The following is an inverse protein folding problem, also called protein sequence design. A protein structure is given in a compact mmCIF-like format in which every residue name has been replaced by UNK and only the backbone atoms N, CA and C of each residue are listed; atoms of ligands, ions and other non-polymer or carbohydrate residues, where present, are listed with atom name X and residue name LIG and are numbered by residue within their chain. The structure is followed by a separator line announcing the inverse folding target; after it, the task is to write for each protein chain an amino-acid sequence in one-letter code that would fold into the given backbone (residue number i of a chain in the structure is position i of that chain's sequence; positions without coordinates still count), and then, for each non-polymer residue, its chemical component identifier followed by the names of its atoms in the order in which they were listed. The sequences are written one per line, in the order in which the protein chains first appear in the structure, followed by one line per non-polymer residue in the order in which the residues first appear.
data_IF_310321457784
#
_entry.id   IF_310321457784
#
_cell.length_a   1.000
_cell.length_b   1.000
_cell.length_c   1.000
_cell.angle_alpha   90.00
_cell.angle_beta   90.00
_cell.angle_gamma   90.00
#
_symmetry.space_group_name_H-M   'P 1'
#
loop_
_entity.id
_entity.type
_entity.pdbx_description
1 polymer ?
#
# COMPACT_ATOMS: atom_id res chain seq x y z
N UNK A 1 7.08 -22.41 5.89
CA UNK A 1 6.49 -21.30 7.00
C UNK A 1 5.17 -21.17 6.67
N UNK A 2 4.22 -21.17 7.40
CA UNK A 2 2.67 -20.63 7.27
C UNK A 2 2.96 -19.35 6.43
N UNK A 3 1.79 -19.26 5.35
CA UNK A 3 1.56 -18.15 4.99
C UNK A 3 0.53 -17.80 4.97
N UNK A 4 0.19 -16.07 5.22
CA UNK A 4 -0.90 -15.08 5.31
C UNK A 4 -0.62 -14.49 4.26
N UNK A 5 -1.59 -14.22 3.97
CA UNK A 5 -2.14 -13.52 2.47
C UNK A 5 -2.78 -11.52 2.68
N UNK A 6 -2.39 -10.93 2.83
CA UNK A 6 -2.77 -9.54 3.23
C UNK A 6 -3.24 -8.79 2.33
N UNK A 7 -4.60 -8.70 1.26
CA UNK A 7 -4.70 -7.55 0.23
C UNK A 7 -5.80 -6.20 0.65
N UNK A 8 -4.51 -5.84 0.06
CA UNK A 8 -4.84 -4.25 0.55
C UNK A 8 -5.69 -3.66 -0.63
N UNK A 9 -6.80 -3.20 -0.68
CA UNK A 9 -7.68 -2.13 -1.81
C UNK A 9 -7.09 -0.73 -1.56
N UNK A 10 -7.28 0.00 -2.52
CA UNK A 10 -6.78 1.60 -2.01
C UNK A 10 -8.08 2.14 -1.66
N UNK A 11 -8.15 3.13 -0.66
CA UNK A 11 -8.77 3.55 0.18
C UNK A 11 -9.81 3.96 -0.70
N UNK A 12 -9.34 5.13 -1.74
CA UNK A 12 -10.12 5.89 -2.96
C UNK A 12 -10.77 4.95 -3.83
N UNK A 13 -11.99 4.93 -3.99
CA UNK A 13 -13.01 4.23 -4.84
C UNK A 13 -13.43 5.29 -5.84
N UNK A 14 -12.97 6.64 -5.78
CA UNK A 14 -13.19 7.48 -6.90
C UNK A 14 -11.91 8.38 -7.31
N UNK A 15 -11.15 9.00 -8.11
CA UNK A 15 -9.94 9.49 -8.87
C UNK A 15 -10.30 10.98 -7.75
N UNK A 16 -9.45 11.66 -7.01
CA UNK A 16 -9.15 12.58 -6.68
C UNK A 16 -9.02 14.10 -7.49
N UNK A 17 -9.08 14.00 -8.88
CA UNK A 17 -8.97 14.55 -10.13
C UNK A 17 -10.00 14.89 -10.57
N UNK A 18 -10.23 13.77 -11.26
CA UNK A 18 -11.19 13.42 -12.43
C UNK A 18 -12.94 13.29 -11.82
N UNK A 19 -12.41 12.66 -10.61
CA UNK A 19 -14.10 11.80 -9.99
C UNK A 19 -14.32 10.74 -10.30
N UNK A 20 -14.19 10.22 -11.65
CA UNK A 20 -14.30 9.18 -12.09
C UNK A 20 -13.87 7.90 -11.26
N UNK A 21 -14.73 6.78 -11.74
CA UNK A 21 -14.26 5.39 -10.85
C UNK A 21 -13.04 4.81 -11.74
N UNK A 22 -12.49 4.17 -11.08
CA UNK A 22 -11.48 3.87 -11.07
C UNK A 22 -11.11 2.09 -11.46
N UNK A 23 -10.39 1.65 -12.47
CA UNK A 23 -10.28 0.75 -13.11
C UNK A 23 -9.31 -0.47 -12.42
N UNK A 24 -9.74 -1.82 -12.54
CA UNK A 24 -8.25 -2.82 -11.99
C UNK A 24 -7.02 -2.50 -13.60
N UNK A 25 -5.81 -2.06 -12.36
CA UNK A 25 -4.53 -2.03 -13.90
C UNK A 25 -3.62 -3.24 -13.18
N UNK A 26 -3.69 -3.61 -12.11
CA UNK A 26 -2.72 -4.59 -11.37
C UNK A 26 -2.33 -4.80 -9.86
N UNK A 27 -1.69 -5.47 -10.00
CA UNK A 27 -1.78 -6.18 -7.93
C UNK A 27 0.10 -5.98 -8.40
N UNK A 28 0.63 -5.28 -6.71
CA UNK A 28 2.06 -5.77 -6.55
C UNK A 28 1.84 -6.50 -5.54
N UNK A 29 2.76 -7.82 -5.59
CA UNK A 29 2.85 -8.27 -4.21
C UNK A 29 4.07 -7.80 -3.68
N UNK A 30 4.05 -8.25 -2.44
CA UNK A 30 5.81 -8.22 -1.28
C UNK A 30 5.23 -9.21 -0.26
N UNK A 31 6.66 -9.46 -0.25
CA UNK A 31 6.59 -10.84 1.34
C UNK A 31 7.27 -9.92 2.24
N UNK A 32 7.02 -10.91 3.16
CA UNK A 32 7.85 -10.73 4.50
C UNK A 32 8.01 -11.74 5.60
N UNK A 33 8.92 -11.83 5.93
CA UNK A 33 9.29 -12.34 7.05
C UNK A 33 9.14 -12.04 8.45
N UNK A 34 8.13 -12.61 9.17
CA UNK A 34 7.58 -11.73 10.12
C UNK A 34 7.59 -13.15 11.73
N UNK A 35 8.04 -12.30 13.50
CA UNK A 35 8.46 -13.71 14.22
C UNK A 35 7.08 -13.44 15.06
N UNK A 36 6.42 -14.29 15.01
CA UNK A 36 4.87 -14.17 15.84
C UNK A 36 4.92 -15.56 16.48
N UNK A 37 5.16 -15.42 18.29
CA UNK A 37 5.31 -16.22 19.03
C UNK A 37 6.33 -17.19 19.11
N UNK A 38 7.63 -17.21 18.35
CA UNK A 38 8.87 -17.42 18.05
C UNK A 38 8.14 -18.50 16.91
N UNK A 39 7.54 -18.53 16.36
CA UNK A 39 7.69 -19.01 15.02
C UNK A 39 7.51 -18.01 13.61
N UNK A 40 8.18 -18.63 12.59
CA UNK A 40 8.65 -17.39 11.87
C UNK A 40 7.61 -17.31 10.67
N UNK A 41 6.74 -16.74 10.33
CA UNK A 41 5.45 -16.70 9.17
C UNK A 41 5.96 -15.60 8.23
N UNK A 42 5.61 -15.82 7.15
CA UNK A 42 5.87 -14.93 6.10
C UNK A 42 3.94 -14.62 5.69
N UNK A 43 4.58 -12.88 5.47
CA UNK A 43 2.62 -12.46 5.22
C UNK A 43 3.18 -11.66 3.96
N UNK A 44 2.59 -12.67 2.76
CA UNK A 44 2.19 -11.58 1.50
C UNK A 44 1.29 -10.74 1.34
N UNK A 45 2.00 -9.41 1.23
CA UNK A 45 1.21 -8.27 0.98
C UNK A 45 0.91 -8.14 -0.32
N UNK A 46 -0.35 -7.94 -0.74
CA UNK A 46 -0.44 -7.30 -2.23
C UNK A 46 -1.55 -6.42 -1.92
N UNK A 47 -0.80 -5.81 -2.94
CA UNK A 47 -1.43 -3.73 -2.79
C UNK A 47 -2.08 -3.82 -4.59
N UNK A 48 -3.36 -3.62 -4.60
CA UNK A 48 -4.11 -3.52 -5.96
C UNK A 48 -3.79 -1.98 -5.90
N UNK A 49 -3.39 -2.08 -7.93
CA UNK A 49 -3.32 -0.78 -8.21
C UNK A 49 -4.51 -0.29 -9.66
N UNK A 50 -5.21 0.77 -9.11
CA UNK A 50 -6.42 1.08 -10.01
C UNK A 50 -6.06 2.35 -10.69
N UNK A 51 -6.43 2.55 -11.93
CA UNK A 51 -6.14 3.99 -12.52
C UNK A 51 -7.58 4.46 -13.08
N UNK A 52 -7.61 5.76 -13.31
CA UNK A 52 -8.74 6.83 -13.53
C UNK A 52 -8.58 6.17 -15.55
N UNK A 53 -9.93 5.58 -15.75
CA UNK A 53 -10.05 5.85 -16.97
C UNK A 53 -10.13 7.12 -18.05
N UNK A 54 -9.92 8.52 -17.34
CA UNK A 54 -10.21 9.61 -17.77
C UNK A 54 -8.76 10.47 -17.64
N UNK A 55 -8.16 10.12 -16.64
CA UNK A 55 -7.01 11.25 -16.70
C UNK A 55 -5.70 10.17 -16.61
N UNK A 56 -5.78 8.86 -16.35
CA UNK A 56 -4.65 8.10 -16.22
C UNK A 56 -3.76 8.20 -14.88
N UNK A 57 -4.49 8.71 -14.29
CA UNK A 57 -3.85 8.75 -12.89
C UNK A 57 -4.15 7.52 -12.07
N UNK A 58 -2.83 6.75 -11.92
CA UNK A 58 -2.78 5.24 -11.18
C UNK A 58 -3.08 6.12 -9.18
N UNK A 59 -3.78 4.89 -8.56
CA UNK A 59 -4.20 5.12 -7.48
C UNK A 59 -3.48 2.95 -6.78
N UNK A 60 -2.60 3.79 -5.99
CA UNK A 60 -2.34 2.44 -5.15
C UNK A 60 -2.30 1.82 -4.03
N UNK A 61 -2.74 1.05 -3.04
CA UNK A 61 -3.16 0.74 -1.99
C UNK A 61 -1.49 1.32 -0.98
N UNK A 62 -1.44 2.38 0.26
CA UNK A 62 -0.71 2.29 0.87
C UNK A 62 0.27 1.06 1.26
N UNK A 63 1.83 1.62 0.87
CA UNK A 63 2.91 0.88 0.98
C UNK A 63 2.88 0.53 3.11
N UNK A 64 2.87 -0.44 3.16
CA UNK A 64 3.15 -0.94 4.98
C UNK A 64 4.46 -1.49 4.69
N UNK A 65 5.53 -0.35 5.05
CA UNK A 65 6.91 -0.83 4.85
C UNK A 65 7.16 -1.08 6.81
N UNK A 66 6.83 -2.39 7.32
CA UNK A 66 7.50 -2.98 8.09
C UNK A 66 8.44 -3.48 8.29
N UNK A 67 10.18 -2.28 8.66
CA UNK A 67 10.89 -2.80 8.80
C UNK A 67 11.30 -2.77 9.95
N UNK A 68 11.63 -4.53 9.93
CA UNK A 68 11.91 -4.89 11.31
C UNK A 68 10.85 -4.92 12.76
N UNK A 69 9.91 -5.35 13.03
CA UNK A 69 9.25 -5.25 14.08
C UNK A 69 10.15 -6.05 15.27
N UNK A 70 10.30 -5.53 16.74
CA UNK A 70 8.95 -5.77 17.23
C UNK A 70 8.54 -4.26 18.20
N UNK A 71 7.31 -4.07 17.77
CA UNK A 71 6.46 -3.03 18.46
C UNK A 71 7.25 -2.13 19.89
N UNK A 72 8.18 -1.11 19.01
CA UNK A 72 8.34 -0.06 19.51
C UNK A 72 7.37 1.01 19.66
N UNK A 73 6.67 1.82 20.13
CA UNK A 73 5.64 2.81 20.57
C UNK A 73 6.28 3.88 20.39
N UNK A 74 5.41 4.82 19.20
CA UNK A 74 5.23 5.86 19.82
C UNK A 74 6.28 7.31 18.92
N UNK A 75 6.13 7.40 17.97
CA UNK A 75 6.36 9.56 17.74
C UNK A 75 7.61 9.34 16.56
N UNK A 76 6.89 10.18 15.13
CA UNK A 76 6.28 11.37 15.63
C UNK A 76 4.99 11.55 14.67
N UNK A 77 3.88 11.42 14.81
CA UNK A 77 2.56 11.76 13.82
C UNK A 77 2.80 12.86 13.17
N UNK A 78 3.97 13.17 12.84
CA UNK A 78 4.37 14.77 12.28
C UNK A 78 5.18 14.62 10.54
N UNK A 79 5.77 13.54 10.30
CA UNK A 79 6.68 13.64 9.53
C UNK A 79 5.85 12.78 8.10
N UNK A 80 4.60 11.68 8.94
CA UNK A 80 4.34 10.90 7.48
C UNK A 80 3.48 12.07 6.84
N UNK A 81 2.88 12.83 7.82
CA UNK A 81 1.93 14.78 6.58
C UNK A 81 2.46 14.79 5.51
N UNK A 82 4.12 15.00 5.71
CA UNK A 82 5.02 15.84 4.61
C UNK A 82 5.65 14.77 3.43
N UNK A 83 5.56 13.47 3.91
CA UNK A 83 6.02 12.54 3.21
C UNK A 83 4.90 12.08 1.89
N UNK A 84 3.90 11.98 2.50
CA UNK A 84 2.67 11.42 1.55
C UNK A 84 1.98 12.77 1.31
N UNK A 85 2.52 13.74 0.95
CA UNK A 85 1.92 15.14 0.13
C UNK A 85 1.57 14.35 -1.02
N UNK A 86 0.39 15.27 -1.64
CA UNK A 86 -0.29 15.02 -2.66
C UNK A 86 0.39 14.79 -3.76
N UNK A 87 0.73 13.53 -4.16
CA UNK A 87 1.37 12.88 -4.95
C UNK A 87 1.26 11.96 -5.58
N UNK A 88 0.24 11.56 -6.59
CA UNK A 88 0.15 10.81 -7.61
C UNK A 88 1.27 11.06 -8.50
N UNK A 89 1.86 9.71 -8.27
CA UNK A 89 2.89 9.16 -9.15
C UNK A 89 2.04 8.96 -10.70
N UNK A 90 2.74 10.19 -11.29
CA UNK A 90 3.15 9.79 -12.80
C UNK A 90 3.78 9.01 -12.84
N UNK A 91 3.03 7.79 -13.97
CA UNK A 91 3.78 6.62 -14.83
C UNK A 91 5.18 6.61 -14.50
N UNK A 92 5.89 5.80 -13.78
CA UNK A 92 7.50 5.64 -14.22
C UNK A 92 7.37 4.73 -14.81
N UNK A 93 8.19 4.70 -16.03
CA UNK A 93 8.56 3.99 -16.62
C UNK A 93 8.87 2.47 -16.56
#
# INVERSE_FOLDING_TARGET
LPREIHRLEPEESCCQECGSELDYLGEVSAEQLELVSSALKVIRTVRVKKACTKCDCIVEAPAQFFYLSPKMFYFPFLLFDLFFGAGQRRAQE
#
